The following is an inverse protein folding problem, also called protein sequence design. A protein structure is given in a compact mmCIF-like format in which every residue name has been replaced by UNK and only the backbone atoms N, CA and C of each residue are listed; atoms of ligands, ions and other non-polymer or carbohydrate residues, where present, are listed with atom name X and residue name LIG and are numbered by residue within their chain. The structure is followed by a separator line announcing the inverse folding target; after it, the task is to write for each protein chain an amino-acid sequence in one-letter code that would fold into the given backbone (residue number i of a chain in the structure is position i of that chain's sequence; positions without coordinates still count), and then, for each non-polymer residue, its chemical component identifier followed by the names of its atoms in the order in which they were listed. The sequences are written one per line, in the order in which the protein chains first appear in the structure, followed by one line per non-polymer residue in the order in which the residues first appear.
data_IF_379477625312
#
_entry.id   IF_379477625312
#
_cell.length_a   1.000
_cell.length_b   1.000
_cell.length_c   1.000
_cell.angle_alpha   90.00
_cell.angle_beta   90.00
_cell.angle_gamma   90.00
#
_symmetry.space_group_name_H-M   'P 1'
#
loop_
_entity.id
_entity.type
_entity.pdbx_description
1 polymer ?
#
# COMPACT_ATOMS: atom_id res chain seq x y z
N UNK A 1 -0.23 21.51 6.56
CA UNK A 1 -0.10 21.39 5.25
C UNK A 1 -0.11 22.72 4.62
N UNK A 2 1.49 22.54 3.95
CA UNK A 2 2.19 24.34 2.97
C UNK A 2 1.41 24.01 1.53
N UNK A 3 1.32 25.50 1.09
CA UNK A 3 0.99 25.50 -0.08
C UNK A 3 1.64 24.92 -1.21
N UNK A 4 3.05 24.47 -0.91
CA UNK A 4 4.11 23.56 -1.75
C UNK A 4 3.00 22.43 -1.43
N UNK A 5 3.06 22.03 -0.12
CA UNK A 5 2.76 20.44 -0.06
C UNK A 5 0.95 20.23 -0.98
N UNK A 6 0.06 21.10 -0.85
CA UNK A 6 -1.52 21.39 -1.78
C UNK A 6 -1.02 20.62 -2.87
N UNK A 7 0.42 21.32 -3.61
CA UNK A 7 0.77 21.69 -4.82
C UNK A 7 1.10 20.62 -5.26
N UNK A 8 1.88 20.08 -4.60
CA UNK A 8 2.53 18.50 -4.97
C UNK A 8 1.53 17.54 -4.69
N UNK A 9 0.68 17.72 -4.19
CA UNK A 9 -0.48 17.04 -3.76
C UNK A 9 -1.37 16.45 -4.86
N UNK A 10 -1.78 18.16 -5.23
CA UNK A 10 -2.55 17.69 -6.71
C UNK A 10 -1.69 16.88 -7.66
N UNK A 11 -0.49 17.51 -7.86
CA UNK A 11 0.58 17.48 -9.18
C UNK A 11 0.34 15.23 -9.03
N UNK A 12 0.64 15.03 -7.51
CA UNK A 12 0.53 13.53 -7.18
C UNK A 12 -0.90 12.73 -7.51
N UNK A 13 -2.54 13.77 -7.48
CA UNK A 13 -3.43 13.32 -7.89
C UNK A 13 -3.67 13.34 -9.62
N UNK A 14 -3.03 14.21 -10.26
CA UNK A 14 -3.37 14.50 -11.45
C UNK A 14 -2.47 13.20 -12.20
N UNK A 15 -1.27 12.99 -11.66
CA UNK A 15 -0.22 11.67 -12.10
C UNK A 15 -0.59 10.26 -12.13
N UNK A 16 -1.32 10.04 -10.71
CA UNK A 16 -2.42 9.09 -10.73
C UNK A 16 -3.26 9.08 -11.66
N UNK A 17 -4.57 9.86 -11.99
CA UNK A 17 -5.70 9.66 -12.84
C UNK A 17 -4.98 9.56 -14.45
N UNK A 18 -3.54 9.85 -14.81
CA UNK A 18 -3.15 9.24 -15.95
C UNK A 18 -2.69 8.16 -15.55
N UNK A 19 -2.05 7.35 -14.34
CA UNK A 19 -1.82 5.96 -14.27
C UNK A 19 -3.38 5.38 -14.89
N UNK A 20 -3.81 5.50 -14.10
CA UNK A 20 -5.50 5.04 -14.35
C UNK A 20 -5.53 4.65 -15.59
N UNK A 21 -5.43 6.20 -16.34
CA UNK A 21 -6.21 5.70 -17.58
C UNK A 21 -4.91 5.18 -18.68
N UNK A 22 -3.34 5.23 -18.63
CA UNK A 22 -2.62 4.26 -18.91
C UNK A 22 -3.20 2.88 -18.89
N UNK A 23 -3.23 2.49 -17.03
CA UNK A 23 -3.97 1.23 -17.12
C UNK A 23 -5.10 0.54 -18.13
N UNK A 24 -6.10 1.95 -17.76
CA UNK A 24 -7.15 1.11 -18.81
C UNK A 24 -7.26 1.40 -20.07
N UNK A 25 -6.52 1.74 -20.72
CA UNK A 25 -5.93 1.61 -21.75
C UNK A 25 -4.86 0.57 -22.35
N UNK A 26 -4.34 0.08 -21.20
CA UNK A 26 -3.38 -0.97 -21.61
C UNK A 26 -2.22 -0.36 -22.53
N UNK A 27 -1.96 0.91 -21.87
CA UNK A 27 -0.61 1.75 -22.52
C UNK A 27 0.40 1.25 -21.49
N UNK A 28 0.89 0.65 -21.90
CA UNK A 28 2.56 -0.23 -20.91
C UNK A 28 3.46 0.70 -21.03
N UNK A 29 3.65 1.80 -21.53
CA UNK A 29 4.65 2.72 -21.45
C UNK A 29 4.71 3.96 -20.89
N UNK A 30 3.10 4.58 -21.02
CA UNK A 30 2.57 5.81 -19.81
C UNK A 30 2.64 5.10 -18.07
N UNK A 31 2.22 3.78 -18.17
CA UNK A 31 1.78 3.18 -17.24
C UNK A 31 3.36 3.33 -16.33
N UNK A 32 4.61 2.43 -17.20
CA UNK A 32 5.92 2.76 -16.63
C UNK A 32 6.50 3.54 -16.18
N UNK A 33 5.91 5.08 -16.94
CA UNK A 33 6.63 6.30 -16.29
C UNK A 33 6.02 6.55 -15.15
N UNK A 34 3.77 7.05 -15.36
CA UNK A 34 3.32 7.49 -14.45
C UNK A 34 3.01 6.84 -13.44
N UNK A 35 3.30 5.80 -12.95
CA UNK A 35 3.40 4.87 -11.69
C UNK A 35 4.24 4.75 -11.05
N UNK A 36 5.60 5.04 -11.24
CA UNK A 36 6.77 5.39 -10.36
C UNK A 36 6.79 7.35 -10.00
N UNK A 37 6.28 7.79 -11.31
CA UNK A 37 5.95 9.31 -10.60
C UNK A 37 5.21 9.71 -9.53
N UNK A 38 4.18 9.01 -9.71
CA UNK A 38 2.82 9.30 -8.27
C UNK A 38 3.67 9.04 -7.13
N UNK A 39 4.60 7.83 -6.40
CA UNK A 39 5.21 7.75 -5.36
C UNK A 39 6.23 9.08 -5.08
N UNK A 40 7.53 9.30 -6.34
CA UNK A 40 7.88 10.37 -6.57
C UNK A 40 7.51 12.06 -5.83
N UNK A 41 5.77 12.15 -6.49
CA UNK A 41 5.59 12.76 -6.30
C UNK A 41 4.75 13.27 -4.84
N UNK A 42 4.13 11.94 -3.96
CA UNK A 42 4.04 11.67 -2.76
C UNK A 42 5.23 11.87 -2.05
N UNK A 43 6.51 11.56 -2.07
CA UNK A 43 7.53 11.38 -1.42
C UNK A 43 7.89 13.17 -1.28
N UNK A 44 7.80 14.00 -2.43
CA UNK A 44 8.19 15.30 -2.44
C UNK A 44 6.85 15.79 -1.56
N UNK A 45 5.81 15.77 -1.57
CA UNK A 45 4.47 16.16 -0.77
C UNK A 45 4.89 15.62 1.17
N UNK A 46 5.67 14.83 1.36
CA UNK A 46 5.81 14.10 2.44
C UNK A 46 6.95 14.82 2.78
N UNK A 47 7.99 15.25 1.97
CA UNK A 47 9.31 16.46 2.71
C UNK A 47 8.75 17.33 2.92
N UNK A 48 7.57 18.02 2.22
CA UNK A 48 7.66 19.32 2.61
C UNK A 48 6.13 19.72 2.93
N UNK A 49 5.33 19.08 3.43
CA UNK A 49 4.46 19.25 4.78
C UNK A 49 5.52 19.65 5.50
N UNK A 50 4.39 20.05 6.45
CA UNK A 50 4.83 20.11 8.19
C UNK A 50 3.95 19.12 9.19
N UNK A 51 5.09 18.29 9.63
CA UNK A 51 4.48 16.63 10.12
C UNK A 51 3.93 17.01 11.63
N UNK A 52 3.17 16.02 12.31
CA UNK A 52 3.00 16.06 13.30
C UNK A 52 3.96 15.17 14.08
N UNK A 53 4.64 14.55 13.30
CA UNK A 53 5.86 13.38 14.17
C UNK A 53 7.32 13.61 13.19
N UNK A 54 7.91 13.91 13.57
CA UNK A 54 9.52 14.38 12.59
C UNK A 54 9.71 12.26 12.21
N UNK A 55 9.65 11.91 13.88
CA UNK A 55 10.15 10.10 12.99
C UNK A 55 8.80 9.36 12.47
N UNK A 56 7.82 9.59 12.24
CA UNK A 56 6.80 9.32 11.65
C UNK A 56 7.07 9.69 10.07
N UNK A 57 7.58 10.95 9.80
CA UNK A 57 7.68 11.49 8.20
C UNK A 57 8.75 10.40 7.52
N UNK A 58 9.98 10.51 8.79
CA UNK A 58 11.05 9.90 8.40
C UNK A 58 10.72 8.19 7.78
N UNK A 59 10.09 7.51 8.72
CA UNK A 59 9.70 5.83 8.48
C UNK A 59 8.69 6.13 7.03
N UNK A 60 7.43 7.33 6.88
CA UNK A 60 6.85 6.94 6.08
C UNK A 60 7.63 7.42 4.32
N UNK A 61 8.75 8.30 4.60
CA UNK A 61 9.80 8.74 3.31
C UNK A 61 10.60 6.95 3.33
N UNK A 62 10.90 6.62 4.32
CA UNK A 62 11.52 4.64 3.58
C UNK A 62 10.24 4.41 2.76
N UNK A 63 9.10 4.44 3.72
CA UNK A 63 7.99 3.30 2.97
C UNK A 63 7.90 3.74 1.62
N UNK A 64 8.04 5.03 1.38
CA UNK A 64 7.59 5.42 -0.08
C UNK A 64 8.70 5.05 -0.63
N UNK A 65 10.20 5.42 -0.54
CA UNK A 65 11.41 5.13 -1.26
C UNK A 65 10.69 3.38 -1.53
N UNK A 66 10.66 2.50 -0.69
CA UNK A 66 10.37 0.94 -0.75
C UNK A 66 9.17 0.68 -1.73
N UNK A 67 8.27 1.18 -1.20
CA UNK A 67 6.89 1.41 -2.62
C UNK A 67 7.44 1.55 -4.24
N UNK A 68 8.20 2.69 -4.21
CA UNK A 68 8.45 3.35 -5.10
C UNK A 68 9.82 1.96 -5.74
N UNK A 69 10.41 1.56 -5.11
CA UNK A 69 11.46 0.08 -5.63
C UNK A 69 10.32 -1.17 -5.67
N UNK A 70 9.28 -1.16 -5.44
CA UNK A 70 8.21 -2.12 -5.70
C UNK A 70 7.40 -1.89 -7.12
N UNK A 71 7.70 -0.74 -7.25
CA UNK A 71 7.05 -0.49 -8.49
C UNK A 71 7.65 -0.59 -9.71
N UNK A 72 9.35 0.06 -9.62
CA UNK A 72 10.00 -0.20 -10.41
C UNK A 72 10.68 -1.59 -10.73
N UNK A 73 10.52 -2.61 -9.93
CA UNK A 73 10.75 -3.54 -9.82
C UNK A 73 9.55 -4.60 -10.66
N UNK A 74 8.34 -4.32 -10.18
CA UNK A 74 6.99 -4.90 -10.79
C UNK A 74 7.25 -4.74 -12.15
N UNK A 75 8.01 -3.72 -13.10
CA UNK A 75 8.61 -3.43 -14.26
C UNK A 75 8.91 -4.61 -15.32
N UNK A 76 9.92 -5.16 -14.27
CA UNK A 76 10.61 -6.08 -14.72
C UNK A 76 10.09 -7.49 -14.80
N UNK A 77 8.72 -7.91 -14.44
CA UNK A 77 8.33 -9.12 -14.40
C UNK A 77 8.71 -10.05 -13.68
N UNK A 78 8.07 -11.19 -14.47
CA UNK A 78 8.37 -12.52 -12.63
C UNK A 78 9.64 -12.25 -12.30
N UNK A 79 11.04 -11.95 -13.07
CA UNK A 79 12.02 -12.38 -12.45
C UNK A 79 12.27 -11.45 -11.25
N UNK A 80 11.62 -10.46 -11.40
CA UNK A 80 11.76 -9.47 -9.95
C UNK A 80 10.66 -9.70 -9.10
N UNK A 81 9.75 -10.48 -9.44
CA UNK A 81 8.61 -10.75 -8.06
C UNK A 81 9.09 -11.19 -6.70
N UNK A 82 9.65 -11.74 -6.46
CA UNK A 82 9.74 -12.11 -5.11
C UNK A 82 10.91 -10.91 -4.62
N UNK A 83 11.54 -10.31 -5.33
CA UNK A 83 12.02 -8.74 -4.62
C UNK A 83 11.50 -7.79 -4.48
N UNK A 84 9.87 -7.33 -5.32
CA UNK A 84 9.05 -6.38 -5.62
C UNK A 84 8.10 -6.84 -4.34
N UNK A 85 7.50 -7.79 -4.03
CA UNK A 85 6.83 -8.61 -2.82
C UNK A 85 7.81 -8.87 -1.57
N UNK A 86 9.06 -8.24 -1.11
CA UNK A 86 9.40 -8.34 -0.29
C UNK A 86 10.01 -7.14 -0.17
N UNK A 87 10.17 -5.91 -0.85
CA UNK A 87 10.35 -4.36 -0.85
C UNK A 87 8.76 -3.71 -0.41
N UNK A 88 7.55 -4.37 -0.91
CA UNK A 88 6.39 -4.39 -0.85
C UNK A 88 5.95 -4.70 1.17
N UNK A 89 6.37 -5.67 1.55
CA UNK A 89 6.55 -6.16 3.00
C UNK A 89 7.44 -5.40 3.28
N UNK A 90 8.82 -4.59 3.46
CA UNK A 90 9.63 -3.85 3.74
C UNK A 90 8.83 -2.55 4.19
N UNK A 91 8.01 -1.98 3.11
CA UNK A 91 7.37 -0.29 2.65
C UNK A 91 6.31 -1.00 3.93
N UNK A 92 5.66 -1.81 4.30
CA UNK A 92 4.67 -2.42 5.66
C UNK A 92 5.21 -2.06 6.95
N UNK A 93 6.45 -2.55 6.65
CA UNK A 93 7.07 -2.47 8.36
C UNK A 93 7.16 -1.16 8.72
N UNK A 94 8.03 -0.38 7.92
CA UNK A 94 8.38 0.84 7.25
C UNK A 94 6.83 1.67 8.44
N UNK A 95 5.82 1.24 7.69
CA UNK A 95 4.45 2.32 7.54
C UNK A 95 4.17 2.15 9.35
N UNK A 96 4.23 0.63 9.55
CA UNK A 96 3.70 0.05 11.00
C UNK A 96 5.19 0.76 12.38
N UNK A 97 6.34 1.42 11.86
CA UNK A 97 7.38 1.72 12.74
C UNK A 97 7.27 2.99 12.74
N UNK A 98 6.11 3.99 11.54
CA UNK A 98 5.83 4.86 11.60
C UNK A 98 4.80 5.63 12.21
N UNK A 99 3.50 4.57 12.73
CA UNK A 99 2.59 4.52 13.32
C UNK A 99 2.55 4.85 14.65
N UNK A 100 4.06 4.11 14.98
CA UNK A 100 4.32 3.93 16.31
C UNK A 100 4.64 5.36 16.77
N UNK A 101 5.06 6.07 15.86
CA UNK A 101 5.37 7.43 16.58
C UNK A 101 4.71 8.81 16.79
N UNK A 102 3.48 8.33 17.01
CA UNK A 102 2.10 8.66 16.87
C UNK A 102 1.14 8.43 18.07
N UNK A 103 0.54 8.93 18.66
CA UNK A 103 -0.40 8.30 19.57
C UNK A 103 -0.89 7.20 19.38
N UNK A 104 -1.66 6.34 20.48
CA UNK A 104 -1.26 4.92 20.35
C UNK A 104 -2.71 4.45 21.50
N UNK A 105 -3.88 4.40 21.27
CA UNK A 105 -5.32 3.79 21.64
C UNK A 105 -5.25 2.13 21.37
N UNK A 106 -5.58 1.53 22.56
CA UNK A 106 -5.84 0.21 22.85
C UNK A 106 -6.84 -0.26 22.50
N UNK A 107 -8.00 0.63 22.33
CA UNK A 107 -9.24 0.68 22.19
C UNK A 107 -9.82 0.65 20.43
N UNK A 108 -9.01 1.73 19.77
CA UNK A 108 -8.67 1.43 18.34
C UNK A 108 -7.81 0.64 17.39
N UNK A 109 -6.89 0.11 18.30
CA UNK A 109 -6.25 -1.33 18.23
C UNK A 109 -7.21 -2.39 17.88
N UNK A 110 -7.81 -2.65 18.96
CA UNK A 110 -9.02 -3.73 18.81
C UNK A 110 -9.91 -3.71 17.70
N UNK A 111 -10.50 -2.29 17.64
CA UNK A 111 -11.12 -1.94 16.71
C UNK A 111 -10.26 -2.52 14.96
N UNK A 112 -9.26 -2.38 14.93
CA UNK A 112 -8.44 -2.44 13.70
C UNK A 112 -8.43 -4.23 13.45
N UNK A 113 -8.04 -4.80 14.98
CA UNK A 113 -8.16 -6.33 15.03
C UNK A 113 -9.31 -6.98 14.37
N UNK A 114 -10.57 -6.53 15.09
CA UNK A 114 -12.15 -7.17 14.71
C UNK A 114 -12.03 -6.73 13.18
N UNK A 115 -11.48 -5.89 12.45
CA UNK A 115 -11.85 -5.47 11.21
C UNK A 115 -11.00 -6.66 10.58
N UNK A 116 -9.35 -6.73 10.71
CA UNK A 116 -8.98 -7.69 10.10
C UNK A 116 -8.95 -9.14 10.21
N UNK A 117 -9.39 -9.43 11.62
CA UNK A 117 -10.43 -10.82 11.42
C UNK A 117 -11.55 -11.20 10.33
N UNK A 118 -12.25 -10.11 10.29
CA UNK A 118 -13.73 -10.25 9.32
C UNK A 118 -13.12 -10.01 8.17
N UNK A 119 -11.78 -9.56 7.79
CA UNK A 119 -11.46 -9.19 5.90
C UNK A 119 -10.79 -10.20 5.89
N UNK A 120 -9.87 -10.74 6.98
CA UNK A 120 -9.25 -12.00 6.90
C UNK A 120 -9.88 -13.67 6.83
N UNK A 121 -10.64 -13.15 7.70
CA UNK A 121 -11.79 -14.80 7.62
C UNK A 121 -12.10 -15.39 6.47
N UNK A 122 -13.08 -14.42 5.78
CA UNK A 122 -13.76 -14.68 4.34
C UNK A 122 -12.47 -14.56 2.99
N UNK A 123 -11.39 -14.05 2.90
CA UNK A 123 -10.45 -13.87 2.03
C UNK A 123 -9.52 -14.54 2.08
N UNK A 124 -8.49 -14.31 3.50
CA UNK A 124 -7.20 -15.19 3.73
C UNK A 124 -7.25 -16.75 3.52
N UNK A 125 -7.75 -17.40 4.04
CA UNK A 125 -7.83 -18.77 3.84
C UNK A 125 -7.80 -19.30 2.57
N UNK A 126 -9.11 -18.47 1.97
CA UNK A 126 -9.25 -19.06 0.24
C UNK A 126 -7.81 -18.88 -0.43
N UNK A 127 -7.06 -17.70 -0.39
CA UNK A 127 -6.24 -17.00 -1.19
C UNK A 127 -4.84 -18.46 -0.49
N UNK A 128 -4.70 -18.30 0.65
CA UNK A 128 -3.80 -19.69 1.32
C UNK A 128 -3.67 -21.00 0.42
N UNK A 129 -5.09 -21.89 1.03
CA UNK A 129 -5.60 -22.84 0.25
C UNK A 129 -5.45 -22.70 -1.76
N UNK A 130 -5.08 -21.98 -2.20
CA UNK A 130 -5.33 -21.44 -3.48
C UNK A 130 -3.53 -21.67 -3.72
N UNK A 131 -2.89 -21.12 -3.29
CA UNK A 131 -1.31 -20.75 -3.11
C UNK A 131 -0.70 -22.39 -3.01
N UNK A 132 -1.24 -22.51 -1.87
CA UNK A 132 -0.66 -24.35 -1.36
C UNK A 132 -1.24 -25.59 -1.83
N UNK A 133 -2.42 -25.19 -2.80
CA UNK A 133 -2.48 -26.44 -4.19
C UNK A 133 -1.18 -25.98 -5.16
N UNK A 134 -0.99 -24.50 -5.53
CA UNK A 134 -0.61 -24.38 -7.07
C UNK A 134 0.82 -24.07 -6.82
N UNK A 135 1.09 -23.27 -5.42
CA UNK A 135 2.89 -22.60 -5.57
C UNK A 135 3.21 -23.15 -4.18
N UNK A 136 3.26 -24.70 -3.28
CA UNK A 136 3.09 -25.03 -1.88
C UNK A 136 4.20 -23.78 -1.30
N UNK A 137 5.61 -23.75 -2.01
CA UNK A 137 7.05 -23.21 -1.55
C UNK A 137 6.53 -21.62 -1.22
N UNK A 138 5.57 -21.09 -1.77
CA UNK A 138 4.89 -19.59 -1.61
C UNK A 138 4.24 -19.31 -0.49
N UNK A 139 3.68 -20.25 -0.04
CA UNK A 139 2.57 -20.45 1.07
C UNK A 139 3.04 -19.79 2.65
N UNK A 140 4.33 -20.14 2.90
CA UNK A 140 4.55 -19.14 4.09
C UNK A 140 5.28 -17.69 3.86
N UNK A 141 5.34 -17.47 2.47
CA UNK A 141 5.88 -16.06 2.66
C UNK A 141 4.41 -15.16 2.12
N UNK A 142 3.47 -16.08 1.69
CA UNK A 142 2.25 -15.35 1.69
C UNK A 142 1.50 -15.00 3.20
N UNK A 143 1.34 -16.15 4.24
CA UNK A 143 0.86 -16.21 5.28
C UNK A 143 1.71 -15.07 6.04
N UNK A 144 3.40 -14.39 6.03
CA UNK A 144 3.69 -13.34 6.74
C UNK A 144 3.31 -12.27 5.91
N UNK A 145 3.21 -12.09 4.63
CA UNK A 145 2.69 -11.06 3.87
C UNK A 145 1.49 -10.56 4.88
N UNK A 146 0.86 -11.59 4.55
CA UNK A 146 -1.18 -11.19 5.13
C UNK A 146 -0.77 -10.71 6.24
N UNK A 147 0.13 -11.57 7.32
CA UNK A 147 0.66 -11.03 8.64
C UNK A 147 1.00 -9.77 9.31
N UNK A 148 2.01 -8.96 8.01
CA UNK A 148 2.46 -7.96 8.01
C UNK A 148 1.43 -6.99 8.18
N UNK A 149 0.81 -7.01 6.73
CA UNK A 149 -0.43 -6.15 6.36
C UNK A 149 -1.56 -6.14 7.65
N UNK A 150 -1.83 -7.37 8.08
CA UNK A 150 -2.82 -7.27 9.30
C UNK A 150 -2.41 -6.42 9.79
N UNK A 151 -1.32 -6.42 10.55
CA UNK A 151 -0.10 -5.54 12.04
C UNK A 151 -0.59 -4.15 10.86
N UNK A 152 0.17 -4.13 10.25
CA UNK A 152 -0.27 -2.46 9.56
C UNK A 152 -1.74 -1.65 9.80
N UNK A 153 -2.93 -2.53 9.25
CA UNK A 153 -4.13 -2.11 9.52
C UNK A 153 -4.01 -2.00 10.72
N UNK A 154 -4.11 -2.77 12.06
CA UNK A 154 -4.08 -2.42 13.55
C UNK A 154 -3.12 -1.58 13.90
N UNK A 155 -1.96 -1.23 13.46
CA UNK A 155 -1.13 -0.13 13.96
C UNK A 155 -1.85 1.40 12.92
N UNK A 156 -2.09 1.36 12.35
CA UNK A 156 -2.97 2.51 11.40
C UNK A 156 -4.08 2.60 12.24
N UNK A 157 -4.84 1.54 12.61
CA UNK A 157 -6.02 1.68 13.59
C UNK A 157 -6.02 2.45 14.75
N UNK A 158 -4.69 1.90 15.93
CA UNK A 158 -4.32 2.50 16.85
C UNK A 158 -4.30 4.15 16.64
N UNK A 159 -3.42 4.15 15.96
CA UNK A 159 -3.45 5.78 15.71
C UNK A 159 -4.51 6.97 15.91
N UNK A 160 -5.94 6.35 16.07
CA UNK A 160 -7.27 7.00 15.71
C UNK A 160 -7.56 7.91 14.32
N UNK A 161 -6.34 7.93 13.72
CA UNK A 161 -6.26 8.66 12.61
C UNK A 161 -7.35 7.98 11.83
N UNK A 162 -8.69 8.99 11.13
CA UNK A 162 -9.40 8.14 9.82
C UNK A 162 -8.36 8.12 8.74
N UNK A 163 -7.57 9.04 8.42
CA UNK A 163 -6.87 8.84 7.12
C UNK A 163 -5.70 7.83 6.79
N UNK A 164 -5.08 7.49 8.20
CA UNK A 164 -3.73 6.18 7.94
C UNK A 164 -4.94 4.93 8.42
N UNK A 165 -6.02 4.80 8.45
CA UNK A 165 -6.94 3.89 8.81
C UNK A 165 -7.61 3.22 7.32
N UNK A 166 -7.93 4.99 6.75
CA UNK A 166 -8.73 4.43 5.56
C UNK A 166 -7.72 4.23 4.18
N UNK A 167 -5.85 4.71 4.49
CA UNK A 167 -4.77 4.64 3.66
C UNK A 167 -4.37 2.51 3.52
N UNK A 168 -4.45 2.27 5.00
CA UNK A 168 -4.11 1.01 5.42
C UNK A 168 -4.81 -0.09 5.04
N UNK A 169 -6.22 0.24 5.14
CA UNK A 169 -7.20 -0.78 4.42
C UNK A 169 -7.30 -0.55 2.90
N UNK A 170 -6.90 0.10 2.34
CA UNK A 170 -7.21 0.39 1.03
C UNK A 170 -5.97 -0.30 0.29
N UNK A 171 -4.75 -0.48 1.12
CA UNK A 171 -3.69 -0.99 0.67
C UNK A 171 -3.83 -2.07 0.99
N UNK A 172 -4.71 -2.59 1.95
CA UNK A 172 -4.79 -4.34 2.33
C UNK A 172 -5.88 -4.58 1.13
N UNK A 173 -6.97 -3.96 0.85
CA UNK A 173 -7.84 -4.50 -0.26
C UNK A 173 -7.01 -4.48 -1.68
N UNK A 174 -6.24 -3.54 -2.00
CA UNK A 174 -4.92 -3.80 -3.06
C UNK A 174 -4.06 -4.83 -3.39
N UNK A 175 -3.69 -5.01 -2.62
CA UNK A 175 -2.70 -6.45 -2.49
C UNK A 175 -3.81 -7.81 -1.96
N UNK A 176 -4.70 -7.85 -1.20
CA UNK A 176 -5.67 -8.86 -1.35
C UNK A 176 -6.05 -9.12 -2.98
N UNK A 177 -6.72 -7.92 -3.55
CA UNK A 177 -7.22 -7.67 -4.70
C UNK A 177 -5.68 -8.97 -5.83
N UNK A 178 -4.77 -8.03 -5.40
CA UNK A 178 -2.99 -8.68 -6.30
C UNK A 178 -2.92 -10.09 -6.02
N UNK A 179 -2.74 -10.78 -4.93
CA UNK A 179 -2.53 -11.47 -4.42
C UNK A 179 -3.51 -12.50 -5.00
N UNK A 180 -5.22 -12.36 -5.28
CA UNK A 180 -6.16 -13.02 -5.58
C UNK A 180 -6.37 -13.56 -7.16
N UNK A 181 -5.66 -12.70 -8.15
CA UNK A 181 -5.71 -12.29 -9.03
C UNK A 181 -4.53 -13.25 -9.79
N UNK A 182 -3.40 -13.26 -9.04
CA UNK A 182 -1.84 -14.05 -9.25
C UNK A 182 -2.30 -15.51 -8.41
N UNK A 183 -2.81 -16.16 -7.47
CA UNK A 183 -2.98 -17.15 -7.42
C UNK A 183 -4.17 -18.41 -7.43
N UNK A 184 -5.33 -17.65 -7.65
CA UNK A 184 -6.44 -17.79 -7.54
C UNK A 184 -7.15 -17.82 -8.95
N UNK A 185 -7.78 -16.42 -9.62
CA UNK A 185 -8.68 -16.41 -10.82
C UNK A 185 -8.41 -14.91 -10.83
N UNK A 186 -8.39 -14.85 -12.09
CA UNK A 186 -8.18 -13.19 -12.95
C UNK A 186 -9.80 -12.94 -12.79
N UNK A 187 -9.98 -11.88 -11.76
CA UNK A 187 -10.85 -10.56 -11.56
C UNK A 187 -11.54 -9.56 -12.91
N UNK A 188 -12.72 -9.33 -13.37
CA UNK A 188 -12.79 -7.93 -14.34
C UNK A 188 -12.56 -6.91 -13.52
N UNK A 189 -11.35 -5.80 -14.55
CA UNK A 189 -10.81 -4.86 -13.49
C UNK A 189 -10.31 -4.68 -12.80
N UNK A 190 -9.44 -6.02 -12.62
CA UNK A 190 -8.28 -6.33 -11.21
C UNK A 190 -7.64 -5.18 -11.72
N UNK A 191 -6.55 -4.81 -12.72
CA UNK A 191 -5.81 -3.70 -13.00
C UNK A 191 -5.50 -2.33 -12.76
N UNK A 192 -7.22 -1.92 -13.42
CA UNK A 192 -7.41 -0.56 -12.62
C UNK A 192 -7.91 -0.54 -11.09
N UNK A 193 -8.02 -1.80 -10.21
CA UNK A 193 -8.81 -1.50 -8.89
C UNK A 193 -8.13 -1.46 -7.72
N UNK A 194 -6.86 -2.32 -8.90
CA UNK A 194 -5.38 -2.22 -7.95
C UNK A 194 -4.95 -0.87 -7.87
N UNK A 195 -4.79 -0.43 -8.87
CA UNK A 195 -4.15 0.74 -8.80
C UNK A 195 -4.36 1.86 -8.48
N UNK A 196 -5.98 2.15 -8.81
CA UNK A 196 -6.59 3.04 -7.97
C UNK A 196 -6.75 2.89 -6.21
N UNK A 197 -7.23 1.64 -5.87
CA UNK A 197 -6.80 1.76 -4.30
C UNK A 197 -5.45 1.98 -3.66
N UNK A 198 -4.58 1.37 -4.65
CA UNK A 198 -2.87 1.35 -4.21
C UNK A 198 -2.70 2.97 -4.34
N UNK A 199 -2.96 3.87 -5.29
CA UNK A 199 -2.45 5.68 -5.15
C UNK A 199 -3.45 6.11 -4.24
N UNK A 200 -4.54 5.54 -3.76
CA UNK A 200 -5.38 6.07 -2.71
C UNK A 200 -4.66 5.88 -1.30
N UNK A 201 -4.51 4.86 -1.46
CA UNK A 201 -4.16 4.38 -0.32
C UNK A 201 -2.52 5.14 0.40
N UNK A 202 -1.93 5.23 -0.76
CA UNK A 202 -0.27 6.00 -0.79
C UNK A 202 -0.95 6.99 -0.31
N UNK A 203 -2.09 8.02 -1.01
CA UNK A 203 -2.25 9.50 -0.73
C UNK A 203 -2.91 9.44 0.49
N UNK A 204 -3.59 8.76 1.28
CA UNK A 204 -4.18 8.80 2.58
C UNK A 204 -3.32 8.51 3.47
N UNK A 205 -2.32 7.83 3.79
CA UNK A 205 -1.05 7.67 4.25
C UNK A 205 -0.79 8.61 4.76
N UNK A 206 0.17 9.78 3.30
CA UNK A 206 0.87 10.41 3.04
C UNK A 206 0.24 11.97 3.52
N UNK A 207 -1.67 11.90 3.41
CA UNK A 207 -1.98 12.70 4.30
C UNK A 207 -2.14 12.48 5.87
N UNK A 208 -1.86 11.41 6.37
CA UNK A 208 -2.19 11.39 8.00
C UNK A 208 -0.89 11.47 8.84
N UNK A 209 -0.08 12.00 7.65
CA UNK A 209 1.48 12.52 8.51
C UNK A 209 0.80 14.26 9.51
N UNK A 210 -0.06 14.84 8.83
CA UNK A 210 -0.50 16.12 9.11
C UNK A 210 -1.82 16.19 9.61
#
# INVERSE_FOLDING_TARGET
MTPLAWTLFAVAAILAVIDWAAVQREDLRLESRAKPAVIVALIAVAAALDPSSESQRVAFLIALGLSLTRDVLTLGGERHFVAAVAASLAAHAAYVVGFQQVGWSWLWAAAGIVVVLVATLGYAVRLVLGVRASRPMLTLPVVLYIGVLSVMVVAASATGQPTAVAGAFLFYCADALAGWNRFREETPYARISIAVSYHLAQMLLVLSLV
#
